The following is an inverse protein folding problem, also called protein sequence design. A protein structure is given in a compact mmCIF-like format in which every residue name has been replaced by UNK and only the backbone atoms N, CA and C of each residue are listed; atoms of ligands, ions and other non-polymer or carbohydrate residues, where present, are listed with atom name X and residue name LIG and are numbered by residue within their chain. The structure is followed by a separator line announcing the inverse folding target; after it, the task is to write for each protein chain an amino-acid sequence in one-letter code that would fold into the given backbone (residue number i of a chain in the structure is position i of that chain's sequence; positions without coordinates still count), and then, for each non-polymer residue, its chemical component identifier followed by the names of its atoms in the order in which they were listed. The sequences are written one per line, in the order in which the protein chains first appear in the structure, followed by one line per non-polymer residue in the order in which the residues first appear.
data_IF_057503343895
#
_entry.id   IF_057503343895
#
_cell.length_a   1.000
_cell.length_b   1.000
_cell.length_c   1.000
_cell.angle_alpha   90.00
_cell.angle_beta   90.00
_cell.angle_gamma   90.00
#
_symmetry.space_group_name_H-M   'P 1'
#
loop_
_entity.id
_entity.type
_entity.pdbx_description
1 polymer ?
#
# COMPACT_ATOMS: atom_id res chain seq x y z
N UNK A 1 -0.70 -29.52 -11.99
CA UNK A 1 -1.75 -28.76 -10.60
C UNK A 1 -0.47 -28.84 -9.57
N UNK A 2 -0.48 -27.96 -9.23
CA UNK A 2 0.31 -27.51 -7.46
C UNK A 2 -0.82 -27.66 -6.44
N UNK A 3 0.04 -27.86 -5.56
CA UNK A 3 -0.98 -27.69 -4.03
C UNK A 3 -1.04 -26.86 -3.38
N UNK A 4 -1.78 -26.76 -2.44
CA UNK A 4 -1.48 -24.85 -2.11
C UNK A 4 -2.36 -24.94 -0.58
N UNK A 5 -1.46 -24.00 0.28
CA UNK A 5 -2.33 -24.49 2.01
C UNK A 5 -2.06 -23.25 1.85
N UNK A 6 -3.00 -22.56 2.37
CA UNK A 6 -3.81 -21.01 2.95
C UNK A 6 -2.65 -21.09 4.51
N UNK A 7 -2.38 -19.86 4.67
CA UNK A 7 -1.54 -19.54 5.87
C UNK A 7 -2.29 -18.62 6.77
N UNK A 8 -2.71 -18.37 7.79
CA UNK A 8 -3.53 -17.13 8.07
C UNK A 8 -3.14 -17.08 9.65
N UNK A 9 -2.74 -15.87 10.21
CA UNK A 9 -2.82 -15.14 11.37
C UNK A 9 -4.43 -14.47 11.67
N UNK A 10 -5.02 -14.57 12.95
CA UNK A 10 -6.11 -14.07 12.93
C UNK A 10 -5.77 -13.88 14.56
N UNK A 11 -6.85 -12.57 14.53
CA UNK A 11 -7.49 -12.35 15.98
C UNK A 11 -8.29 -11.34 16.23
N UNK A 12 -9.74 -11.48 16.84
CA UNK A 12 -10.80 -11.01 16.72
C UNK A 12 -11.31 -10.86 15.46
N UNK A 13 -11.49 -11.43 14.48
CA UNK A 13 -11.68 -11.38 13.22
C UNK A 13 -13.25 -11.39 12.68
N UNK A 14 -14.29 -11.58 13.87
CA UNK A 14 -15.95 -12.67 13.73
C UNK A 14 -16.47 -12.01 12.59
N UNK A 15 -16.07 -10.52 11.97
CA UNK A 15 -16.84 -10.03 10.99
C UNK A 15 -16.39 -9.74 9.73
N UNK A 16 -15.30 -10.44 9.38
CA UNK A 16 -14.20 -10.56 8.08
C UNK A 16 -14.27 -11.36 7.66
N UNK A 17 -13.96 -12.97 8.46
CA UNK A 17 -12.77 -13.60 7.92
C UNK A 17 -13.85 -14.76 7.50
N UNK A 18 -15.06 -14.64 7.50
CA UNK A 18 -16.08 -15.86 6.53
C UNK A 18 -15.99 -15.42 4.99
N UNK A 19 -16.04 -13.83 4.97
CA UNK A 19 -15.87 -13.81 3.29
C UNK A 19 -14.33 -14.04 3.08
N UNK A 20 -13.51 -13.81 3.97
CA UNK A 20 -12.23 -14.44 3.27
C UNK A 20 -12.11 -15.54 2.71
N UNK A 21 -12.44 -16.43 4.24
CA UNK A 21 -11.88 -17.77 3.30
C UNK A 21 -12.96 -18.19 2.49
N UNK A 22 -14.55 -17.90 2.36
CA UNK A 22 -15.47 -18.20 1.48
C UNK A 22 -14.67 -17.87 -0.06
N UNK A 23 -14.10 -16.77 -0.22
CA UNK A 23 -13.34 -16.70 -1.54
C UNK A 23 -12.09 -17.24 -1.61
N UNK A 24 -12.04 -17.83 -1.17
CA UNK A 24 -10.49 -19.10 -1.37
C UNK A 24 -10.63 -20.51 -1.44
N UNK A 25 -11.76 -21.19 -0.43
CA UNK A 25 -12.02 -22.03 0.17
C UNK A 25 -12.02 -23.12 -1.01
N UNK A 26 -12.65 -22.86 -2.12
CA UNK A 26 -12.65 -23.88 -3.42
C UNK A 26 -11.02 -23.80 -3.95
N UNK A 27 -10.61 -23.29 -3.68
CA UNK A 27 -8.85 -23.21 -4.42
C UNK A 27 -8.07 -23.68 -3.93
N UNK A 28 -7.82 -23.63 -2.72
CA UNK A 28 -6.83 -24.23 -1.51
C UNK A 28 -6.90 -25.48 -1.13
N UNK A 29 -6.26 -26.44 -1.17
CA UNK A 29 -6.10 -27.78 -0.08
C UNK A 29 -5.89 -27.99 1.04
N UNK A 30 -5.92 -26.85 1.90
CA UNK A 30 -5.30 -26.84 3.37
C UNK A 30 -5.79 -25.49 3.59
N UNK A 31 -5.91 -25.77 4.86
CA UNK A 31 -6.35 -24.26 5.29
C UNK A 31 -5.65 -24.19 6.79
N UNK A 32 -4.59 -23.47 7.24
CA UNK A 32 -4.10 -23.16 8.93
C UNK A 32 -4.19 -22.39 9.14
N UNK A 33 -4.90 -22.22 10.30
CA UNK A 33 -5.53 -20.63 10.93
C UNK A 33 -4.78 -20.69 12.22
N UNK A 34 -3.70 -19.83 12.53
CA UNK A 34 -3.47 -19.54 13.67
C UNK A 34 -3.93 -18.59 14.45
N UNK A 35 -4.35 -18.78 15.73
CA UNK A 35 -5.27 -17.82 16.69
C UNK A 35 -4.22 -17.14 17.43
N UNK A 36 -4.27 -15.62 17.37
CA UNK A 36 -3.49 -15.41 18.25
C UNK A 36 -3.72 -14.71 19.48
N UNK A 37 -4.82 -15.27 20.16
CA UNK A 37 -5.62 -15.25 21.17
C UNK A 37 -7.39 -14.44 20.81
N UNK A 38 -8.40 -14.71 19.93
CA UNK A 38 -9.27 -14.50 19.77
C UNK A 38 -10.20 -14.35 20.87
N UNK A 39 -11.10 -13.18 20.97
CA UNK A 39 -12.08 -13.45 22.28
C UNK A 39 -13.83 -13.36 22.08
N UNK A 40 -13.78 -13.05 20.71
CA UNK A 40 -15.04 -13.18 19.71
C UNK A 40 -15.01 -14.46 19.47
N UNK A 41 -16.27 -14.17 18.45
CA UNK A 41 -16.92 -15.44 17.70
C UNK A 41 -15.56 -16.05 16.34
N UNK A 42 -14.56 -15.24 16.45
CA UNK A 42 -13.54 -16.33 15.06
C UNK A 42 -13.34 -17.64 15.38
N UNK A 43 -12.72 -18.55 16.44
CA UNK A 43 -12.77 -19.51 16.44
C UNK A 43 -13.73 -20.21 16.02
N UNK A 44 -14.98 -20.36 16.02
CA UNK A 44 -16.44 -21.30 15.98
C UNK A 44 -16.35 -21.10 14.38
N UNK A 45 -16.99 -19.79 13.67
CA UNK A 45 -16.68 -19.19 12.30
C UNK A 45 -15.59 -20.37 11.72
N UNK A 46 -14.94 -20.05 12.45
CA UNK A 46 -13.08 -21.04 11.05
C UNK A 46 -13.42 -22.47 11.40
N UNK A 47 -14.03 -23.25 12.37
CA UNK A 47 -14.35 -24.41 12.51
C UNK A 47 -14.82 -24.71 11.09
N UNK A 48 -15.81 -24.02 10.43
CA UNK A 48 -16.89 -24.29 9.89
C UNK A 48 -15.91 -24.77 8.39
N UNK A 49 -15.01 -24.81 8.55
CA UNK A 49 -13.97 -24.06 7.06
C UNK A 49 -12.87 -25.51 7.48
N UNK A 50 -12.36 -25.45 8.53
CA UNK A 50 -11.01 -26.42 8.63
C UNK A 50 -11.11 -26.36 10.23
N UNK A 51 -10.23 -27.84 10.65
CA UNK A 51 -9.72 -28.48 12.06
C UNK A 51 -8.80 -27.89 11.93
N UNK A 52 -7.68 -27.64 10.89
CA UNK A 52 -6.44 -27.09 11.68
C UNK A 52 -6.18 -25.79 12.01
N UNK A 53 -6.86 -25.41 12.96
CA UNK A 53 -6.82 -24.46 13.74
C UNK A 53 -5.99 -24.37 15.46
N UNK A 54 -4.79 -23.22 15.14
CA UNK A 54 -3.29 -23.54 16.21
C UNK A 54 -3.54 -22.33 16.72
N UNK A 55 -3.11 -22.49 18.04
CA UNK A 55 -2.81 -21.48 19.23
C UNK A 55 -1.99 -20.83 19.26
N UNK A 56 -0.99 -20.02 18.89
CA UNK A 56 -0.08 -18.81 19.51
C UNK A 56 -0.01 -17.39 19.95
N UNK A 57 0.25 -17.80 21.45
CA UNK A 57 0.07 -16.57 22.36
C UNK A 57 0.87 -15.74 21.49
N UNK A 58 0.06 -14.34 21.40
CA UNK A 58 0.67 -13.22 20.82
C UNK A 58 1.95 -12.43 21.90
N UNK A 59 2.89 -12.07 20.97
CA UNK A 59 4.08 -11.64 21.23
C UNK A 59 4.71 -10.12 20.72
N UNK A 60 3.75 -9.37 20.70
CA UNK A 60 3.90 -8.20 20.20
C UNK A 60 5.06 -8.35 18.52
N UNK A 61 4.76 -9.32 17.68
CA UNK A 61 5.78 -9.66 16.60
C UNK A 61 5.26 -10.42 15.69
N UNK A 62 4.43 -9.48 14.62
CA UNK A 62 4.11 -10.62 13.78
C UNK A 62 4.49 -11.43 12.84
N UNK A 63 5.77 -11.32 12.50
CA UNK A 63 6.79 -12.59 11.56
C UNK A 63 6.82 -13.43 12.34
N UNK A 64 6.81 -13.32 13.79
CA UNK A 64 7.00 -14.83 14.73
C UNK A 64 5.26 -15.74 14.14
N UNK A 65 4.37 -14.80 14.63
CA UNK A 65 3.39 -15.94 14.05
C UNK A 65 3.17 -15.98 12.62
N UNK A 66 3.61 -15.27 11.92
CA UNK A 66 3.21 -15.71 10.33
C UNK A 66 4.37 -16.89 9.76
N UNK A 67 5.54 -17.13 10.88
CA UNK A 67 6.68 -17.95 10.69
C UNK A 67 6.19 -19.35 10.89
N UNK A 68 5.48 -19.18 12.31
CA UNK A 68 4.87 -20.29 12.72
C UNK A 68 3.63 -20.97 11.74
N UNK A 69 2.69 -19.95 11.21
CA UNK A 69 1.73 -20.38 10.40
C UNK A 69 2.35 -21.38 9.27
N UNK A 70 3.27 -20.93 9.05
CA UNK A 70 4.08 -21.76 7.48
C UNK A 70 4.91 -22.82 7.98
N UNK A 71 5.15 -22.54 9.26
CA UNK A 71 5.82 -24.30 9.76
C UNK A 71 4.45 -25.35 9.63
N UNK A 72 2.84 -24.73 9.65
CA UNK A 72 2.18 -25.94 9.58
C UNK A 72 1.21 -26.13 7.88
N UNK A 73 1.97 -25.53 7.24
CA UNK A 73 1.77 -26.15 5.99
C UNK A 73 2.51 -27.72 5.53
N UNK A 74 1.43 -28.03 4.81
CA UNK A 74 1.76 -29.76 4.21
C UNK A 74 1.65 -29.34 2.82
N UNK A 75 1.59 -28.66 2.54
CA UNK A 75 1.43 -28.50 0.54
C UNK A 75 2.19 -27.79 -0.22
N UNK A 76 2.42 -27.50 -1.54
CA UNK A 76 3.56 -27.69 -2.48
C UNK A 76 3.56 -25.86 -2.12
N UNK A 77 3.02 -25.28 -1.74
CA UNK A 77 3.28 -23.72 -2.28
C UNK A 77 2.28 -23.51 -0.71
N UNK A 78 2.79 -22.20 -0.59
CA UNK A 78 2.14 -21.37 0.58
C UNK A 78 1.27 -20.34 0.14
N UNK A 79 0.01 -20.41 -0.03
CA UNK A 79 -0.62 -18.84 0.12
C UNK A 79 -0.98 -18.40 1.43
N UNK A 80 -0.69 -17.23 1.26
CA UNK A 80 -0.91 -16.32 2.73
C UNK A 80 -1.81 -14.86 2.58
N UNK A 81 -2.95 -14.96 3.19
CA UNK A 81 -3.75 -13.98 3.66
C UNK A 81 -4.39 -13.38 4.87
N UNK A 82 -4.80 -11.78 4.89
CA UNK A 82 -5.29 -11.38 6.22
C UNK A 82 -6.54 -11.79 6.02
N UNK A 83 -7.15 -11.49 7.48
CA UNK A 83 -8.77 -11.55 7.74
C UNK A 83 -9.86 -11.00 6.96
N UNK A 84 -8.95 -10.03 6.81
CA UNK A 84 -9.92 -8.50 5.86
C UNK A 84 -9.64 -8.57 4.62
N UNK A 85 -8.74 -9.80 3.71
CA UNK A 85 -8.33 -9.61 2.70
C UNK A 85 -10.02 -10.57 1.51
N UNK A 86 -10.19 -10.36 0.67
CA UNK A 86 -10.93 -11.25 -0.38
C UNK A 86 -10.08 -11.17 -1.95
N UNK A 87 -10.49 -11.79 -2.38
CA UNK A 87 -10.52 -12.53 -3.35
C UNK A 87 -11.67 -12.32 -4.60
N UNK A 88 -12.21 -11.34 -5.31
CA UNK A 88 -13.10 -11.22 -6.60
C UNK A 88 -13.22 -12.85 -7.22
N UNK A 89 -14.34 -12.86 -7.60
CA UNK A 89 -14.48 -13.83 -8.33
C UNK A 89 -13.53 -14.34 -10.11
N UNK A 90 -13.08 -12.97 -10.92
CA UNK A 90 -12.30 -12.58 -11.59
C UNK A 90 -10.80 -13.10 -11.08
N UNK A 91 -10.47 -12.73 -9.60
CA UNK A 91 -9.09 -13.18 -9.60
C UNK A 91 -9.38 -14.54 -8.84
N UNK A 92 -10.10 -15.03 -8.22
CA UNK A 92 -10.22 -16.62 -7.85
C UNK A 92 -10.26 -17.64 -9.39
N UNK A 93 -10.85 -17.21 -10.34
CA UNK A 93 -10.61 -17.40 -11.35
C UNK A 93 -8.97 -17.96 -12.31
N UNK A 94 -8.06 -16.71 -11.73
CA UNK A 94 -7.15 -16.60 -12.80
C UNK A 94 -5.99 -17.27 -11.58
N UNK A 95 -6.65 -17.61 -10.36
CA UNK A 95 -5.54 -18.48 -9.28
C UNK A 95 -5.72 -20.05 -9.29
N UNK A 96 -7.33 -20.39 -9.84
CA UNK A 96 -7.77 -21.30 -10.47
C UNK A 96 -6.88 -21.76 -11.27
N UNK A 97 -6.77 -21.31 -12.56
CA UNK A 97 -5.80 -21.05 -13.79
C UNK A 97 -4.25 -21.27 -13.45
N UNK A 98 -3.76 -20.59 -12.64
CA UNK A 98 -2.41 -20.42 -12.02
C UNK A 98 -2.24 -21.80 -11.45
N UNK A 99 -2.80 -21.79 -10.59
CA UNK A 99 -2.64 -23.28 -10.23
C UNK A 99 -2.90 -24.32 -10.72
N UNK A 100 -3.05 -24.61 -11.83
CA UNK A 100 -3.48 -25.59 -13.37
C UNK A 100 -2.06 -25.70 -13.89
N UNK A 101 -1.16 -24.43 -13.63
CA UNK A 101 -0.02 -23.78 -14.70
C UNK A 101 1.02 -24.10 -14.74
N UNK A 102 1.16 -23.38 -13.06
CA UNK A 102 2.30 -22.88 -12.84
C UNK A 102 3.47 -23.72 -12.90
N UNK A 103 4.34 -23.81 -13.42
CA UNK A 103 5.79 -24.33 -13.20
C UNK A 103 6.10 -24.53 -11.95
N UNK A 104 6.53 -26.09 -11.32
CA UNK A 104 7.29 -26.30 -10.22
C UNK A 104 8.49 -25.72 -9.86
N UNK A 105 9.07 -24.69 -10.55
CA UNK A 105 10.16 -23.98 -11.26
C UNK A 105 10.22 -22.91 -10.44
N UNK A 106 9.16 -22.33 -10.07
CA UNK A 106 8.95 -20.87 -9.59
C UNK A 106 8.99 -20.74 -8.15
N UNK A 107 9.72 -20.10 -6.97
CA UNK A 107 9.84 -20.13 -5.82
C UNK A 107 8.56 -19.04 -5.29
N UNK A 108 8.36 -18.38 -5.98
CA UNK A 108 7.31 -17.52 -5.65
C UNK A 108 6.63 -16.48 -6.53
N UNK A 109 5.71 -16.11 -6.07
CA UNK A 109 4.18 -15.43 -7.28
C UNK A 109 3.57 -14.18 -6.22
N UNK A 110 4.00 -13.17 -7.30
CA UNK A 110 3.51 -11.75 -6.43
C UNK A 110 2.32 -11.18 -7.32
N UNK A 111 1.56 -10.87 -6.46
CA UNK A 111 0.27 -10.61 -6.81
C UNK A 111 0.11 -9.01 -6.43
N UNK A 112 -0.82 -8.51 -6.75
CA UNK A 112 -1.39 -6.96 -6.30
C UNK A 112 -2.01 -6.72 -5.03
N UNK A 113 -2.16 -6.19 -4.48
CA UNK A 113 -2.84 -5.48 -2.88
C UNK A 113 -3.62 -4.59 -3.32
N UNK A 114 -4.87 -4.48 -3.34
CA UNK A 114 -5.18 -3.67 -3.50
C UNK A 114 -5.63 -2.71 -2.07
N UNK A 115 -5.15 -1.75 -1.52
CA UNK A 115 -5.43 -1.16 0.04
C UNK A 115 -6.68 0.22 -0.33
N UNK A 116 -6.57 0.78 -1.23
CA UNK A 116 -7.75 1.71 -1.36
C UNK A 116 -8.82 1.76 -2.65
N UNK A 117 -10.12 1.38 -2.46
CA UNK A 117 -11.00 1.56 -3.47
C UNK A 117 -11.65 2.71 -3.49
N UNK A 118 -11.87 3.31 -4.60
CA UNK A 118 -12.91 4.41 -4.32
C UNK A 118 -14.15 4.33 -4.56
N UNK A 119 -15.30 5.23 -4.24
CA UNK A 119 -16.49 4.89 -4.29
C UNK A 119 -17.13 4.15 -5.65
N UNK A 120 -16.57 3.93 -6.63
CA UNK A 120 -16.85 3.02 -8.01
C UNK A 120 -15.80 2.36 -8.25
N UNK A 121 -15.19 1.60 -7.04
CA UNK A 121 -14.46 0.85 -6.96
C UNK A 121 -12.99 0.58 -7.66
N UNK A 122 -12.86 1.81 -7.97
CA UNK A 122 -11.62 1.75 -8.91
C UNK A 122 -10.65 1.61 -7.73
N UNK A 123 -9.42 0.98 -8.07
CA UNK A 123 -7.64 1.28 -7.55
C UNK A 123 -7.32 2.45 -7.22
N UNK A 124 -7.06 2.86 -5.90
CA UNK A 124 -6.85 4.40 -5.69
C UNK A 124 -4.89 3.92 -5.07
N UNK A 125 -5.02 3.24 -4.35
CA UNK A 125 -3.50 2.80 -3.82
C UNK A 125 -3.71 1.01 -3.62
N UNK A 126 -2.17 0.50 -4.57
CA UNK A 126 -1.97 -0.99 -4.11
C UNK A 126 -0.45 -0.76 -3.83
N UNK A 127 -0.14 -1.94 -3.33
CA UNK A 127 1.12 -2.37 -3.50
C UNK A 127 1.56 -3.90 -4.16
N UNK A 128 2.32 -4.33 -3.98
CA UNK A 128 2.25 -5.86 -4.87
C UNK A 128 3.52 -6.42 -3.61
N UNK A 129 2.99 -7.85 -3.36
CA UNK A 129 3.69 -8.45 -2.49
C UNK A 129 3.46 -9.89 -3.03
N UNK A 130 4.64 -10.82 -2.43
CA UNK A 130 4.84 -12.19 -2.82
C UNK A 130 3.35 -13.17 -1.81
N UNK A 131 2.72 -13.55 -2.39
CA UNK A 131 1.12 -13.67 -1.67
C UNK A 131 1.44 -15.41 -1.71
N UNK A 132 1.95 -16.03 -2.87
CA UNK A 132 1.85 -17.36 -3.35
C UNK A 132 3.78 -17.83 -2.82
N UNK A 133 4.08 -18.95 -2.03
CA UNK A 133 5.39 -18.90 -2.22
C UNK A 133 5.85 -20.38 -1.96
N UNK A 134 6.77 -21.10 -2.51
CA UNK A 134 7.19 -22.33 -2.38
C UNK A 134 7.37 -22.76 -1.24
N UNK A 135 6.68 -23.91 -0.97
CA UNK A 135 6.77 -24.41 0.99
C UNK A 135 8.64 -24.67 0.91
N UNK A 136 9.21 -25.50 0.18
CA UNK A 136 10.06 -26.53 -0.08
C UNK A 136 11.33 -24.98 -0.07
N UNK A 137 11.11 -24.36 0.03
CA UNK A 137 12.09 -22.81 0.06
C UNK A 137 12.64 -22.55 1.45
N UNK A 138 11.57 -22.71 2.29
CA UNK A 138 11.51 -22.25 3.68
C UNK A 138 11.70 -20.79 4.04
N UNK A 139 11.03 -20.04 2.99
CA UNK A 139 10.96 -18.57 3.58
C UNK A 139 10.55 -17.90 4.55
N UNK A 140 11.25 -17.25 4.81
CA UNK A 140 10.74 -16.82 6.54
C UNK A 140 10.20 -15.14 6.48
N UNK A 141 9.08 -15.03 7.48
CA UNK A 141 9.12 -13.48 7.81
C UNK A 141 9.83 -12.64 8.11
N UNK A 142 10.26 -11.75 8.24
CA UNK A 142 11.11 -10.66 9.31
C UNK A 142 9.81 -9.50 9.20
N UNK A 143 10.53 -8.54 10.00
CA UNK A 143 9.68 -7.61 11.21
C UNK A 143 8.91 -7.91 12.21
N UNK A 144 8.75 -7.37 12.95
CA UNK A 144 7.77 -7.15 14.34
C UNK A 144 6.52 -6.40 13.93
N UNK A 145 6.66 -5.69 13.08
CA UNK A 145 5.00 -4.75 12.45
C UNK A 145 6.02 -4.16 10.95
N UNK A 146 4.98 -4.55 9.98
CA UNK A 146 5.03 -4.17 8.57
C UNK A 146 5.76 -5.54 7.98
N UNK A 147 5.85 -6.28 8.94
CA UNK A 147 6.84 -7.50 8.23
C UNK A 147 6.63 -8.04 6.75
N UNK A 148 7.65 -8.37 6.31
CA UNK A 148 7.56 -9.10 4.71
C UNK A 148 8.16 -10.63 4.89
N UNK A 149 8.05 -10.99 3.75
CA UNK A 149 8.42 -12.60 3.56
C UNK A 149 9.86 -12.24 2.32
N UNK A 150 11.12 -12.62 3.33
CA UNK A 150 12.18 -12.73 2.64
C UNK A 150 12.26 -14.34 1.02
N UNK A 151 12.20 -13.29 -0.11
CA UNK A 151 12.26 -14.66 -1.22
C UNK A 151 13.18 -14.18 -2.25
N UNK A 152 13.78 -15.34 -2.47
CA UNK A 152 14.79 -15.00 -3.83
C UNK A 152 14.16 -16.54 -4.71
N UNK A 153 15.59 -16.91 -5.88
CA UNK A 153 14.47 -17.49 -6.72
C UNK A 153 14.11 -17.19 -8.03
N UNK A 154 13.37 -17.62 -8.24
CA UNK A 154 12.71 -17.94 -9.80
C UNK A 154 11.48 -17.13 -9.48
N UNK A 155 10.53 -15.62 -9.49
CA UNK A 155 10.04 -15.55 -9.33
C UNK A 155 8.88 -15.37 -10.26
N UNK A 156 7.69 -15.45 -10.33
CA UNK A 156 6.78 -15.32 -11.37
C UNK A 156 5.71 -13.74 -10.71
N UNK A 157 5.44 -13.03 -12.19
CA UNK A 157 4.79 -11.77 -11.87
C UNK A 157 2.92 -11.74 -11.77
N UNK A 158 2.10 -12.14 -11.21
CA UNK A 158 0.79 -12.56 -11.10
C UNK A 158 0.44 -11.28 -12.06
N UNK A 159 -1.03 -11.07 -12.42
CA UNK A 159 -2.09 -10.10 -12.71
C UNK A 159 -3.09 -10.63 -11.64
N UNK A 160 -2.85 -11.46 -10.79
CA UNK A 160 -4.04 -11.69 -9.68
C UNK A 160 -3.92 -10.88 -9.10
N UNK A 161 -5.24 -10.20 -7.80
CA UNK A 161 -5.48 -9.32 -7.11
C UNK A 161 -5.77 -9.65 -5.94
N UNK A 162 -5.69 -9.15 -4.82
CA UNK A 162 -6.05 -9.45 -3.25
C UNK A 162 -6.80 -8.28 -3.05
N UNK A 163 -7.51 -7.94 -2.89
CA UNK A 163 -8.25 -7.11 -2.30
C UNK A 163 -8.75 -6.68 -0.63
N UNK A 164 -7.73 -5.17 0.48
CA UNK A 164 -8.11 -5.48 1.56
C UNK A 164 -8.99 -4.28 1.74
N UNK A 165 -10.14 -5.59 2.80
CA UNK A 165 -11.76 -4.55 3.26
C UNK A 165 -11.39 -4.36 4.52
N UNK A 166 -10.71 -3.80 5.11
CA UNK A 166 -10.86 -3.72 6.83
C UNK A 166 -11.69 -2.59 7.36
N UNK A 167 -12.83 -3.37 8.18
CA UNK A 167 -13.84 -3.07 8.98
C UNK A 167 -13.55 -1.88 9.79
N UNK A 168 -12.07 -2.40 11.04
CA UNK A 168 -12.15 -1.54 11.73
C UNK A 168 -10.51 -1.81 11.80
N UNK A 169 -9.97 -0.56 12.10
CA UNK A 169 -8.61 -0.47 12.42
C UNK A 169 -7.96 0.57 13.59
N UNK A 170 -7.26 -0.39 14.60
CA UNK A 170 -6.52 -0.45 15.45
C UNK A 170 -5.53 0.33 15.03
N UNK A 171 -5.37 1.91 15.13
CA UNK A 171 -4.59 2.47 14.80
C UNK A 171 -3.09 2.52 15.63
N UNK A 172 -3.79 2.46 16.96
CA UNK A 172 -2.43 2.15 18.40
C UNK A 172 -1.59 1.12 18.17
N UNK A 173 -1.87 0.09 18.19
CA UNK A 173 -1.29 -1.08 18.48
C UNK A 173 -0.13 -1.21 17.65
N UNK A 174 0.68 -0.95 16.51
CA UNK A 174 2.01 -0.43 15.76
C UNK A 174 2.58 0.19 16.37
N UNK A 175 2.36 1.57 16.83
CA UNK A 175 2.74 2.21 17.93
C UNK A 175 3.46 1.73 18.94
N UNK A 176 2.56 1.29 19.47
CA UNK A 176 2.75 0.51 20.95
C UNK A 176 3.91 -0.46 20.77
N UNK A 177 3.85 -1.58 19.98
CA UNK A 177 4.47 -2.62 19.54
C UNK A 177 6.00 -1.79 19.80
N UNK A 178 5.91 -0.82 18.65
CA UNK A 178 7.43 -0.12 18.30
C UNK A 178 8.00 0.67 19.37
N UNK A 179 7.35 1.25 20.43
CA UNK A 179 7.44 1.66 21.72
C UNK A 179 7.90 0.56 22.72
N UNK A 180 7.15 -0.40 22.92
CA UNK A 180 7.67 -1.17 23.98
C UNK A 180 8.91 -1.95 23.67
N UNK A 181 9.07 -2.28 21.99
CA UNK A 181 10.51 -2.66 21.48
C UNK A 181 11.97 -2.02 21.92
N UNK A 182 11.28 -0.34 21.73
CA UNK A 182 12.09 0.73 22.12
C UNK A 182 12.58 0.32 23.79
N UNK A 183 11.71 0.14 24.32
CA UNK A 183 11.78 0.05 26.25
C UNK A 183 12.52 -1.38 26.38
N UNK A 184 12.45 -1.79 25.80
CA UNK A 184 12.85 -3.34 25.97
C UNK A 184 14.52 -3.03 25.61
N UNK A 185 15.23 -1.78 25.30
CA UNK A 185 16.30 -1.51 24.25
C UNK A 185 16.50 -2.42 23.07
N UNK A 186 15.67 -2.53 22.31
CA UNK A 186 15.81 -3.29 21.23
C UNK A 186 16.38 -1.96 20.32
N UNK A 187 17.66 -2.46 19.27
CA UNK A 187 17.73 -1.26 18.20
C UNK A 187 17.03 -1.33 16.77
N UNK A 188 15.96 -0.33 16.91
CA UNK A 188 15.00 -0.75 15.76
C UNK A 188 15.79 -0.64 14.00
N UNK A 189 15.89 -2.01 13.41
CA UNK A 189 16.36 -2.26 11.69
C UNK A 189 15.86 -0.78 10.99
N UNK A 190 16.81 -0.22 9.92
CA UNK A 190 16.82 0.55 8.88
C UNK A 190 15.24 0.76 8.73
N UNK A 191 14.76 -0.75 8.55
CA UNK A 191 13.30 -0.54 7.71
C UNK A 191 11.69 -0.50 9.08
N UNK A 192 12.29 -0.96 10.12
CA UNK A 192 11.43 -0.70 11.25
C UNK A 192 11.61 0.98 11.70
N UNK A 193 12.82 1.53 11.57
CA UNK A 193 12.71 3.26 11.79
C UNK A 193 11.57 3.67 10.85
N UNK A 194 11.79 3.38 9.81
CA UNK A 194 11.20 3.69 8.13
C UNK A 194 9.73 3.94 9.15
N UNK A 195 9.12 2.70 9.13
CA UNK A 195 8.08 2.23 9.84
C UNK A 195 7.45 3.01 11.08
N UNK A 196 8.58 2.88 11.87
CA UNK A 196 8.09 3.90 13.55
C UNK A 196 7.93 4.86 12.67
N UNK A 197 8.63 5.47 12.45
CA UNK A 197 8.29 7.33 11.55
C UNK A 197 6.95 7.37 11.06
N UNK A 198 6.62 5.86 10.23
CA UNK A 198 5.38 6.36 9.70
C UNK A 198 4.33 6.15 10.54
N UNK A 199 4.27 5.74 11.58
CA UNK A 199 3.24 5.23 12.84
C UNK A 199 2.72 6.98 13.30
N UNK A 200 4.62 7.56 13.69
CA UNK A 200 4.19 8.92 14.40
C UNK A 200 3.66 9.53 13.50
N UNK A 201 4.24 9.34 12.23
CA UNK A 201 3.09 10.30 11.66
C UNK A 201 2.16 10.32 11.41
N UNK A 202 1.18 9.26 11.21
CA UNK A 202 -0.16 8.93 11.74
C UNK A 202 -0.65 9.45 12.90
N UNK A 203 0.15 9.23 13.60
CA UNK A 203 -0.17 9.31 15.75
C UNK A 203 -0.26 11.18 15.82
N UNK A 204 0.16 12.06 14.90
CA UNK A 204 0.47 13.80 14.85
C UNK A 204 1.89 13.76 15.33
N UNK A 205 2.37 12.85 15.86
CA UNK A 205 4.07 13.51 16.03
C UNK A 205 4.99 13.65 15.43
N UNK A 206 4.45 15.18 14.65
CA UNK A 206 5.37 15.00 13.80
C UNK A 206 7.05 15.63 13.72
N UNK A 207 7.29 16.19 14.81
CA UNK A 207 8.97 16.39 14.82
C UNK A 207 9.47 14.82 15.57
N UNK A 208 8.77 14.36 16.16
CA UNK A 208 9.30 12.79 16.15
C UNK A 208 9.33 11.76 15.07
N UNK A 209 8.70 11.75 13.95
CA UNK A 209 8.61 11.27 13.14
C UNK A 209 9.95 11.77 12.20
N UNK A 210 9.89 13.20 12.10
CA UNK A 210 10.91 14.10 11.28
C UNK A 210 12.11 13.58 11.90
N UNK A 211 12.87 13.17 13.46
CA UNK A 211 13.84 13.33 13.74
C UNK A 211 13.98 11.34 13.15
N UNK A 212 13.16 10.24 13.39
CA UNK A 212 13.23 8.78 13.45
C UNK A 212 13.32 8.97 11.62
N UNK A 213 12.52 9.68 10.33
CA UNK A 213 12.73 9.72 9.17
C UNK A 213 14.43 9.66 8.98
N UNK A 214 14.79 11.02 9.45
CA UNK A 214 16.49 10.85 9.83
C UNK A 214 17.10 10.11 9.76
N UNK A 215 16.89 9.45 11.27
CA UNK A 215 17.42 8.46 11.11
C UNK A 215 17.77 7.44 10.13
N UNK A 216 16.12 6.70 9.64
CA UNK A 216 16.16 6.17 8.94
C UNK A 216 17.36 6.43 7.48
N UNK A 217 17.60 7.78 7.07
CA UNK A 217 17.97 8.35 5.45
C UNK A 217 19.26 8.50 5.99
N UNK A 218 19.88 8.91 6.95
CA UNK A 218 21.58 8.75 7.45
C UNK A 218 21.67 7.11 7.70
N UNK A 219 20.81 6.21 7.65
CA UNK A 219 21.25 5.13 8.45
C UNK A 219 22.20 4.06 6.57
N UNK A 220 21.93 5.03 5.51
CA UNK A 220 22.02 4.07 3.92
C UNK A 220 22.37 2.67 3.68
N UNK A 221 20.72 1.84 4.56
CA UNK A 221 20.24 0.93 4.42
C UNK A 221 19.01 0.31 3.78
N UNK A 222 18.20 1.65 3.14
CA UNK A 222 17.05 1.55 2.98
C UNK A 222 17.22 0.93 1.54
N UNK A 223 16.21 0.67 0.51
CA UNK A 223 15.78 0.65 -0.38
C UNK A 223 15.96 2.11 -1.33
N UNK A 224 15.74 2.15 -2.78
CA UNK A 224 15.59 3.67 -3.39
C UNK A 224 14.18 4.15 -2.77
N UNK A 225 13.40 3.28 -2.99
CA UNK A 225 11.65 3.42 -3.04
C UNK A 225 11.30 4.19 -1.46
N UNK A 226 12.24 3.17 -0.48
CA UNK A 226 11.92 3.56 0.48
C UNK A 226 12.57 5.04 1.20
N UNK A 227 13.77 5.31 0.46
CA UNK A 227 13.85 6.56 0.69
C UNK A 227 13.43 8.28 0.34
N UNK A 228 13.10 7.70 -1.18
CA UNK A 228 12.05 8.39 -1.92
C UNK A 228 10.64 8.31 -0.85
N UNK A 229 10.18 7.65 -0.49
CA UNK A 229 9.20 7.77 0.66
C UNK A 229 9.47 8.36 2.24
N UNK A 230 10.33 8.28 2.57
CA UNK A 230 10.80 8.85 3.83
C UNK A 230 10.84 10.42 3.43
N UNK A 231 11.53 10.85 2.54
CA UNK A 231 11.86 12.50 2.11
C UNK A 231 10.65 12.67 1.68
N UNK A 232 9.45 12.34 1.03
CA UNK A 232 7.94 13.28 0.74
C UNK A 232 7.23 12.75 2.48
N UNK A 233 6.99 12.10 2.74
CA UNK A 233 6.54 12.13 4.51
C UNK A 233 7.22 12.72 5.47
N UNK A 234 8.59 12.98 5.16
CA UNK A 234 9.07 14.02 6.25
C UNK A 234 8.76 15.21 5.52
N UNK A 235 8.70 15.74 4.67
CA UNK A 235 8.11 17.01 3.71
C UNK A 235 7.00 16.70 4.01
N UNK A 236 6.07 16.27 4.23
CA UNK A 236 4.62 16.00 4.55
C UNK A 236 4.11 16.65 6.26
N UNK A 237 5.25 16.34 7.00
CA UNK A 237 5.59 16.31 8.54
C UNK A 237 5.85 18.17 8.69
N UNK A 238 6.68 18.55 7.39
CA UNK A 238 7.00 19.63 7.95
C UNK A 238 6.42 20.65 7.22
N UNK A 239 5.50 20.39 6.34
CA UNK A 239 4.07 21.07 5.78
C UNK A 239 3.00 21.40 7.05
N UNK A 240 2.39 20.44 7.67
CA UNK A 240 1.67 19.99 9.17
C UNK A 240 2.27 21.19 9.84
N UNK A 241 3.26 21.03 9.90
CA UNK A 241 4.24 21.92 11.08
C UNK A 241 4.13 23.54 10.40
N UNK A 242 3.48 23.96 9.45
CA UNK A 242 3.15 25.02 8.48
C UNK A 242 5.43 25.56 8.23
N UNK A 243 6.32 24.75 8.41
CA UNK A 243 7.97 24.82 7.87
C UNK A 243 7.98 24.74 6.18
N UNK A 244 7.32 25.21 5.43
CA UNK A 244 7.21 25.16 3.77
C UNK A 244 8.64 24.88 3.23
N UNK A 245 9.66 25.74 3.73
CA UNK A 245 11.38 25.53 3.49
C UNK A 245 11.42 24.59 3.43
N UNK A 246 11.45 23.78 4.74
CA UNK A 246 12.23 22.64 4.79
C UNK A 246 10.96 21.07 4.54
N UNK A 247 10.20 21.56 4.08
CA UNK A 247 9.16 20.47 3.42
C UNK A 247 9.60 20.22 1.95
N UNK A 248 9.60 21.93 1.21
CA UNK A 248 10.69 21.69 0.43
C UNK A 248 11.88 21.51 -0.41
N UNK A 249 12.67 21.44 0.86
CA UNK A 249 13.85 20.91 0.89
C UNK A 249 14.04 19.14 1.02
N UNK A 250 13.12 18.67 1.88
CA UNK A 250 12.92 17.39 1.99
C UNK A 250 12.01 16.52 0.77
N UNK A 251 11.55 17.36 0.08
CA UNK A 251 11.28 16.73 -1.35
C UNK A 251 11.94 16.97 -2.71
N UNK A 252 12.91 17.61 -2.26
CA UNK A 252 14.16 17.71 -3.21
C UNK A 252 15.11 17.09 -2.99
N UNK A 253 15.06 16.66 -1.59
CA UNK A 253 16.32 15.36 -1.09
C UNK A 253 15.81 14.71 -2.27
N UNK A 254 14.50 13.80 -2.17
CA UNK A 254 14.18 12.66 -2.89
C UNK A 254 14.75 12.43 -4.20
N UNK A 255 15.13 13.68 -5.09
CA UNK A 255 15.85 13.72 -6.77
C UNK A 255 16.87 13.19 -6.42
N UNK A 256 17.76 12.94 -5.32
CA UNK A 256 18.95 12.62 -4.64
C UNK A 256 18.74 10.83 -5.20
N UNK A 257 17.39 10.43 -5.15
CA UNK A 257 17.51 8.79 -5.19
C UNK A 257 17.23 8.28 -6.53
N UNK A 258 16.32 8.84 -6.93
CA UNK A 258 15.70 8.37 -8.32
C UNK A 258 15.54 9.88 -8.82
N UNK A 259 14.75 9.88 -10.30
CA UNK A 259 14.26 10.74 -11.14
C UNK A 259 12.58 11.04 -10.45
N UNK A 260 12.24 12.37 -10.14
CA UNK A 260 11.04 12.72 -9.69
C UNK A 260 9.99 11.63 -9.67
N UNK A 261 9.38 11.23 -8.90
CA UNK A 261 7.84 10.49 -8.74
C UNK A 261 6.65 11.37 -9.22
N UNK A 262 5.80 10.99 -9.38
CA UNK A 262 4.57 11.83 -9.63
C UNK A 262 4.14 12.24 -8.39
N UNK A 263 4.20 11.98 -7.37
CA UNK A 263 3.36 12.55 -6.16
C UNK A 263 4.26 13.61 -5.75
N UNK A 264 6.32 13.40 -6.11
CA UNK A 264 6.66 14.56 -5.70
C UNK A 264 6.96 15.18 -6.44
N UNK A 265 5.99 15.12 -7.88
CA UNK A 265 6.08 16.16 -8.93
C UNK A 265 4.52 17.62 -8.38
N UNK A 266 4.01 16.51 -7.87
CA UNK A 266 2.25 17.41 -7.84
C UNK A 266 2.61 18.11 -6.94
N UNK A 267 3.32 17.48 -5.44
CA UNK A 267 3.83 18.77 -4.26
C UNK A 267 4.74 19.74 -4.85
N UNK A 268 5.90 19.63 -5.83
CA UNK A 268 6.14 20.58 -5.89
C UNK A 268 5.53 21.70 -6.92
N UNK A 269 4.40 20.98 -7.59
CA UNK A 269 3.67 22.11 -8.28
C UNK A 269 2.62 22.52 -7.44
N UNK A 270 2.13 22.37 -6.61
CA UNK A 270 1.74 22.95 -5.75
C UNK A 270 2.45 24.07 -4.72
N UNK A 271 3.87 23.98 -4.04
CA UNK A 271 4.43 24.77 -4.02
C UNK A 271 4.51 26.05 -4.58
N UNK A 272 4.65 25.43 -6.17
CA UNK A 272 4.75 26.80 -6.99
C UNK A 272 3.54 27.38 -7.79
N UNK A 273 2.22 26.64 -7.15
CA UNK A 273 0.90 27.05 -7.71
C UNK A 273 0.51 28.42 -6.12
N UNK A 274 0.96 27.56 -4.93
CA UNK A 274 1.04 28.47 -3.76
C UNK A 274 1.57 30.25 -3.55
N UNK A 275 2.70 29.98 -4.28
CA UNK A 275 3.67 31.02 -4.55
C UNK A 275 3.39 32.39 -6.05
N UNK A 276 1.93 31.51 -7.06
CA UNK A 276 1.30 32.05 -8.00
C UNK A 276 2.39 31.76 -9.16
N UNK A 277 3.73 31.49 -9.20
CA UNK A 277 3.98 30.71 -10.34
C UNK A 277 4.06 29.89 -10.75
N UNK A 278 2.61 30.53 -11.86
CA UNK A 278 1.89 29.08 -12.40
C UNK A 278 2.66 28.51 -13.77
N UNK A 279 3.54 28.95 -14.23
CA UNK A 279 4.48 28.21 -15.27
C UNK A 279 5.40 27.18 -14.81
N UNK A 280 6.30 27.45 -13.43
CA UNK A 280 6.32 26.05 -12.56
C UNK A 280 5.87 25.05 -12.11
N UNK A 281 4.48 25.61 -11.58
CA UNK A 281 3.37 24.50 -11.21
C UNK A 281 2.83 23.95 -12.18
N UNK A 282 2.57 24.30 -13.93
CA UNK A 282 2.23 23.54 -14.80
C UNK A 282 3.49 22.37 -15.21
N UNK A 283 4.27 22.84 -15.56
CA UNK A 283 5.68 22.04 -15.72
C UNK A 283 5.86 20.37 -14.98
N UNK A 284 5.73 21.14 -13.42
CA UNK A 284 5.78 20.17 -12.49
C UNK A 284 4.45 18.83 -12.52
N UNK A 285 3.34 19.67 -12.78
CA UNK A 285 2.05 18.59 -13.36
C UNK A 285 1.96 17.85 -14.00
N UNK A 286 2.76 18.60 -15.50
CA UNK A 286 2.97 17.89 -16.65
C UNK A 286 3.65 16.87 -16.41
N UNK A 287 4.88 16.72 -15.61
CA UNK A 287 5.96 16.00 -15.38
C UNK A 287 5.38 14.79 -14.42
N UNK A 288 4.67 15.25 -13.71
CA UNK A 288 3.44 14.00 -12.98
C UNK A 288 2.72 12.66 -13.89
N UNK A 289 2.35 13.56 -14.92
CA UNK A 289 1.84 12.86 -16.08
C UNK A 289 2.43 12.24 -17.15
N UNK A 290 3.32 12.51 -17.03
CA UNK A 290 4.91 11.66 -18.17
C UNK A 290 5.53 10.41 -18.08
N UNK A 291 5.15 10.77 -16.19
CA UNK A 291 5.69 9.03 -15.36
C UNK A 291 4.71 8.24 -15.51
N UNK A 292 5.15 6.98 -16.40
CA UNK A 292 4.55 5.63 -16.11
C UNK A 292 4.47 5.05 -14.84
N UNK A 293 3.65 4.67 -14.99
CA UNK A 293 3.63 3.60 -13.70
C UNK A 293 4.44 2.05 -13.88
N UNK A 294 5.57 2.38 -13.37
CA UNK A 294 6.24 1.17 -13.33
C UNK A 294 5.64 0.23 -12.22
N UNK A 295 5.59 -1.40 -12.87
CA UNK A 295 5.13 -2.12 -12.08
C UNK A 295 6.22 -1.82 -10.89
N UNK A 296 6.15 -2.04 -9.54
CA UNK A 296 6.78 -1.70 -8.59
C UNK A 296 6.30 -2.59 -7.14
N UNK A 297 6.99 -3.14 -6.56
CA UNK A 297 6.68 -3.80 -5.35
C UNK A 297 6.47 -2.86 -4.32
N UNK A 298 6.22 -1.57 -4.17
CA UNK A 298 6.00 -0.18 -3.48
C UNK A 298 4.93 0.02 -3.61
N UNK A 299 4.09 1.20 -2.95
CA UNK A 299 3.03 1.73 -2.30
C UNK A 299 3.02 2.38 -3.84
N UNK A 300 1.91 2.03 -4.74
CA UNK A 300 1.25 3.07 -5.99
C UNK A 300 0.02 3.99 -5.48
N UNK A 301 0.44 5.15 -5.52
CA UNK A 301 -1.14 6.06 -5.27
C UNK A 301 -1.40 7.03 -6.36
N UNK A 302 -2.11 6.02 -7.37
CA UNK A 302 -2.49 6.04 -8.35
C UNK A 302 -2.91 7.70 -8.95
N UNK A 303 -3.43 8.57 -7.93
CA UNK A 303 -3.90 9.79 -7.78
C UNK A 303 -3.16 10.81 -8.61
N UNK A 304 -1.99 10.50 -7.93
CA UNK A 304 -0.96 11.28 -8.71
C UNK A 304 -0.15 11.36 -9.68
N UNK A 305 -0.47 10.16 -10.42
CA UNK A 305 -0.36 9.61 -12.05
C UNK A 305 -1.60 10.41 -12.78
N UNK A 306 -2.57 10.44 -11.95
CA UNK A 306 -3.76 10.38 -13.05
C UNK A 306 -4.84 11.47 -12.95
N UNK A 307 -5.44 11.37 -11.66
CA UNK A 307 -6.71 13.09 -11.91
C UNK A 307 -6.45 14.26 -11.47
N UNK A 308 -5.11 13.46 -10.28
CA UNK A 308 -4.93 15.02 -9.29
C UNK A 308 -3.89 16.06 -9.89
N UNK A 309 -2.87 15.55 -10.73
CA UNK A 309 -2.46 16.39 -11.85
C UNK A 309 -3.44 16.78 -12.98
N UNK A 310 -4.33 16.59 -13.74
CA UNK A 310 -5.04 16.84 -14.18
C UNK A 310 -5.78 17.85 -14.09
N UNK A 311 -6.70 17.33 -12.59
CA UNK A 311 -7.43 18.29 -11.98
C UNK A 311 -6.70 20.02 -12.20
N UNK A 312 -5.29 19.64 -11.49
CA UNK A 312 -4.47 21.07 -10.74
C UNK A 312 -4.25 22.08 -11.83
N UNK A 313 -3.61 21.22 -13.35
CA UNK A 313 -3.64 21.82 -14.66
C UNK A 313 -5.21 22.71 -15.22
N UNK A 314 -6.04 22.00 -14.66
CA UNK A 314 -7.19 22.43 -15.64
C UNK A 314 -7.57 24.07 -14.54
N UNK A 315 -7.61 23.84 -13.66
CA UNK A 315 -7.67 24.54 -12.35
C UNK A 315 -6.52 26.27 -12.68
N UNK A 316 -5.22 26.16 -12.94
CA UNK A 316 -4.19 26.66 -13.77
C UNK A 316 -4.96 27.67 -14.51
N UNK A 317 -4.76 26.65 -15.85
CA UNK A 317 -4.88 26.96 -17.23
C UNK A 317 -6.74 27.54 -16.78
N UNK A 318 -7.69 27.64 -16.36
CA UNK A 318 -8.51 28.58 -15.77
C UNK A 318 -7.98 30.03 -16.02
N UNK A 319 -7.39 29.67 -14.58
CA UNK A 319 -6.78 30.94 -14.16
C UNK A 319 -6.10 32.34 -15.24
N UNK A 320 -5.23 31.46 -16.22
CA UNK A 320 -4.77 31.84 -17.08
C UNK A 320 -5.34 32.03 -18.49
N UNK A 321 -6.72 32.04 -18.40
CA UNK A 321 -7.66 31.99 -19.40
C UNK A 321 -8.12 31.58 -20.26
N UNK A 322 -7.00 30.25 -20.32
CA UNK A 322 -6.72 29.14 -21.60
C UNK A 322 -7.65 27.90 -21.39
N UNK A 323 -9.26 28.49 -21.42
CA UNK A 323 -10.49 27.90 -21.20
C UNK A 323 -10.48 26.41 -21.93
N UNK A 324 -10.12 26.40 -23.22
CA UNK A 324 -9.87 25.26 -24.27
C UNK A 324 -9.01 23.87 -23.14
N UNK A 325 -7.65 24.40 -22.84
CA UNK A 325 -6.78 23.19 -22.39
C UNK A 325 -7.12 23.11 -21.24
N UNK A 326 -7.97 24.34 -20.23
CA UNK A 326 -8.50 24.29 -19.15
C UNK A 326 -9.75 22.59 -18.53
N UNK A 327 -10.21 23.25 -19.91
CA UNK A 327 -11.61 22.08 -20.17
C UNK A 327 -10.94 20.49 -20.38
N UNK A 328 -9.95 20.04 -21.63
CA UNK A 328 -9.07 18.90 -22.13
C UNK A 328 -8.44 18.41 -20.58
N UNK A 329 -8.03 19.42 -20.07
CA UNK A 329 -7.78 18.59 -18.60
C UNK A 329 -8.75 18.35 -17.79
N UNK A 330 -9.57 19.20 -17.53
CA UNK A 330 -11.14 18.84 -16.53
C UNK A 330 -12.00 17.23 -17.19
N UNK A 331 -11.89 17.15 -18.77
CA UNK A 331 -12.49 16.22 -18.94
C UNK A 331 -11.33 14.72 -18.39
N UNK A 332 -9.88 14.78 -18.58
CA UNK A 332 -9.01 13.70 -18.40
C UNK A 332 -9.42 13.83 -16.89
N UNK A 333 -9.21 14.78 -16.21
CA UNK A 333 -9.86 14.48 -14.47
C UNK A 333 -10.99 13.50 -14.06
N UNK A 334 -12.10 14.03 -15.44
CA UNK A 334 -13.31 13.72 -14.86
C UNK A 334 -13.58 11.80 -15.34
N UNK A 335 -12.41 11.74 -16.25
CA UNK A 335 -12.95 10.41 -16.75
C UNK A 335 -12.18 9.24 -15.32
N UNK A 336 -11.01 9.89 -14.59
CA UNK A 336 -10.93 8.90 -13.40
C UNK A 336 -11.79 8.99 -12.40
N UNK A 337 -12.86 10.39 -11.90
CA UNK A 337 -12.82 11.02 -11.00
C UNK A 337 -14.60 11.61 -10.87
N UNK A 338 -15.15 10.70 -11.91
CA UNK A 338 -17.10 11.22 -12.58
C UNK A 338 -17.34 12.06 -11.50
N UNK A 339 -17.54 11.37 -10.47
CA UNK A 339 -18.22 11.88 -9.40
C UNK A 339 -18.01 13.08 -8.27
N UNK A 340 -16.33 13.66 -8.45
CA UNK A 340 -15.49 15.11 -7.62
C UNK A 340 -16.18 15.87 -7.71
N UNK A 341 -16.83 16.53 -6.47
CA UNK A 341 -17.21 17.94 -6.81
C UNK A 341 -16.86 18.96 -7.48
N UNK A 342 -15.23 19.31 -7.31
CA UNK A 342 -14.35 20.37 -8.01
C UNK A 342 -14.60 20.22 -8.73
N UNK A 343 -14.56 18.79 -9.62
CA UNK A 343 -14.73 18.72 -10.62
C UNK A 343 -15.32 18.63 -11.84
N UNK A 344 -17.04 18.72 -10.95
CA UNK A 344 -18.40 19.21 -11.77
C UNK A 344 -18.35 20.40 -12.04
N UNK A 345 -18.06 21.41 -10.61
CA UNK A 345 -17.82 22.47 -10.41
C UNK A 345 -16.68 23.60 -11.26
N UNK A 346 -15.89 22.95 -11.53
CA UNK A 346 -14.75 23.24 -12.62
C UNK A 346 -15.32 23.23 -14.03
N UNK A 347 -15.65 22.21 -14.03
CA UNK A 347 -16.43 22.24 -15.74
C UNK A 347 -17.22 23.22 -15.68
N UNK A 348 -18.81 23.15 -15.33
CA UNK A 348 -19.24 24.48 -15.20
C UNK A 348 -19.27 25.27 -15.50
N UNK A 349 -17.78 26.30 -14.87
CA UNK A 349 -17.55 27.19 -14.72
C UNK A 349 -16.55 27.51 -16.08
N UNK A 350 -15.94 26.19 -16.44
CA UNK A 350 -14.60 26.24 -17.54
C UNK A 350 -16.10 26.25 -18.79
N UNK A 351 -16.98 25.71 -19.14
CA UNK A 351 -18.29 25.55 -20.30
C UNK A 351 -19.04 26.94 -20.32
N UNK A 352 -19.17 27.85 -18.71
CA UNK A 352 -19.50 28.80 -19.57
C UNK A 352 -18.95 30.51 -19.82
N UNK A 353 -17.50 30.00 -19.93
CA UNK A 353 -17.02 30.96 -20.44
C UNK A 353 -16.56 30.51 -21.94
N UNK A 354 -16.77 29.45 -22.48
CA UNK A 354 -16.57 28.54 -23.77
C UNK A 354 -17.81 29.13 -24.54
N UNK A 355 -18.81 29.75 -24.14
CA UNK A 355 -20.12 30.01 -24.75
C UNK A 355 -20.80 28.62 -25.21
N UNK A 356 -20.59 27.57 -24.63
CA UNK A 356 -21.00 26.47 -25.10
C UNK A 356 -22.09 25.42 -24.08
#
# INVERSE_FOLDING_TARGET
MVSISLCMIVKNAQCTIERCLDSVRHIVDEMNIIDTGSTDRTKDIVQNYTSRIFEFPWCDHFAKARNFSFQQATKEYILWLDADDIMTKENQHKLLLLKQSLYPTVDAVTMDHYLVLDDDGRVECSERKYRLVKRGNHFQWEGAVHEYVKVSGQLFHSDIAVTHLPLIKDIHRNLCIYEGLIQKGHILSARDSLHYANELKLHKRYLEAINQYNTFLDSELGATDDYIEACLHKGECFQLLQDDHHAQQAILQSFLYDRPKPEACCRMGQFFMEQSKHKEAIYWYSQALQQASVDSMTIQKRAYSTWIPHLQLSLLYRELRLFENAYQHNLEARKWKPNHLEIKENEKYILSRLKI
#
